data_IF_614355154135
#
_entry.id   IF_614355154135
#
_cell.length_a   1.000
_cell.length_b   1.000
_cell.length_c   1.000
_cell.angle_alpha   90.00
_cell.angle_beta   90.00
_cell.angle_gamma   90.00
#
_symmetry.space_group_name_H-M   'P 1'
#
loop_
_entity.id
_entity.type
_entity.pdbx_description
1 polymer ?
#
# COMPACT_ATOMS: atom_id res chain seq x y z
N UNK A 1 17.28 3.20 16.99
CA UNK A 1 16.19 2.97 17.04
C UNK A 1 15.97 1.05 16.57
N UNK A 2 17.12 0.81 16.25
CA UNK A 2 17.20 -0.77 16.37
C UNK A 2 16.93 -1.85 17.73
N UNK A 3 17.23 -0.94 18.75
CA UNK A 3 16.87 -1.29 19.94
C UNK A 3 15.65 -1.68 20.59
N UNK A 4 15.06 -0.36 19.87
CA UNK A 4 13.26 -0.17 19.94
C UNK A 4 12.32 -1.20 19.33
N UNK A 5 12.79 -1.26 18.28
CA UNK A 5 12.09 -2.19 17.32
C UNK A 5 11.24 -3.17 17.73
N UNK A 6 11.93 -4.74 18.34
CA UNK A 6 11.47 -5.63 19.22
C UNK A 6 10.35 -5.06 20.03
N UNK A 7 10.52 -3.59 20.85
CA UNK A 7 9.31 -3.10 22.17
C UNK A 7 8.17 -3.06 20.58
N UNK A 8 8.59 -2.03 19.81
CA UNK A 8 7.35 -1.61 19.07
C UNK A 8 6.29 -2.50 18.19
N UNK A 9 6.94 -3.30 17.83
CA UNK A 9 6.89 -4.77 17.32
C UNK A 9 5.62 -5.08 18.58
N UNK A 10 6.30 -5.81 19.33
CA UNK A 10 5.30 -6.22 20.45
C UNK A 10 4.56 -5.19 20.99
N UNK A 11 4.64 -4.39 21.34
CA UNK A 11 3.37 -3.00 21.43
C UNK A 11 2.26 -3.10 20.58
N UNK A 12 2.50 -2.96 19.18
CA UNK A 12 1.69 -2.82 18.18
C UNK A 12 0.93 -3.94 18.16
N UNK A 13 1.58 -5.19 18.19
CA UNK A 13 1.02 -6.53 18.04
C UNK A 13 0.19 -6.98 19.11
N UNK A 14 0.51 -6.76 20.74
CA UNK A 14 -0.32 -6.96 21.81
C UNK A 14 -1.31 -5.81 22.15
N UNK A 15 -1.32 -4.60 21.30
CA UNK A 15 -2.79 -3.91 21.20
C UNK A 15 -3.47 -4.27 20.12
N UNK A 16 -3.48 -4.85 19.19
CA UNK A 16 -3.93 -5.73 18.01
C UNK A 16 -4.44 -6.66 18.84
N UNK A 17 -4.01 -7.24 19.46
CA UNK A 17 -4.81 -8.40 19.86
C UNK A 17 -5.83 -8.31 21.11
N UNK A 18 -5.35 -7.10 21.95
CA UNK A 18 -6.39 -6.46 22.92
C UNK A 18 -7.32 -6.11 21.95
N UNK A 19 -7.22 -4.95 21.30
CA UNK A 19 -8.33 -4.69 20.71
C UNK A 19 -8.96 -6.16 19.72
N UNK A 20 -8.83 -7.18 19.45
CA UNK A 20 -10.02 -8.02 18.84
C UNK A 20 -10.18 -8.70 19.77
N UNK A 21 -10.08 -8.73 20.92
CA UNK A 21 -10.12 -10.13 21.60
C UNK A 21 -11.59 -10.20 22.16
N UNK A 22 -12.72 -8.78 22.05
CA UNK A 22 -13.84 -8.45 22.25
C UNK A 22 -14.50 -7.86 21.22
N UNK A 23 -15.54 -8.70 20.35
CA UNK A 23 -16.63 -7.12 19.57
C UNK A 23 -17.06 -6.39 19.95
N UNK A 24 -16.76 -5.34 20.62
CA UNK A 24 -18.04 -4.59 21.29
C UNK A 24 -18.30 -3.48 19.96
N UNK A 25 -19.92 -3.96 19.59
CA UNK A 25 -19.60 -2.49 18.87
C UNK A 25 -19.58 -0.96 19.01
N UNK A 26 -19.87 -0.61 20.83
CA UNK A 26 -19.45 0.65 21.34
C UNK A 26 -18.13 0.98 21.24
N UNK A 27 -17.13 -0.23 20.95
CA UNK A 27 -15.95 0.44 21.04
C UNK A 27 -15.35 1.43 20.09
N UNK A 28 -14.40 2.30 20.60
CA UNK A 28 -13.71 3.51 19.43
C UNK A 28 -13.01 3.19 18.52
N UNK A 29 -13.26 3.84 17.45
CA UNK A 29 -12.42 3.66 16.31
C UNK A 29 -11.12 3.99 16.66
N UNK A 30 -9.88 2.79 16.10
CA UNK A 30 -8.75 2.90 16.12
C UNK A 30 -8.10 2.88 15.08
N UNK A 31 -6.88 4.34 14.93
CA UNK A 31 -6.57 4.13 13.89
C UNK A 31 -4.67 3.82 13.91
N UNK A 32 -4.31 3.00 13.23
CA UNK A 32 -2.93 2.78 13.33
C UNK A 32 -2.23 3.05 11.82
N UNK A 33 -1.03 4.30 12.18
CA UNK A 33 -0.42 5.16 10.97
C UNK A 33 0.84 4.56 11.42
N UNK A 34 1.17 3.48 10.67
CA UNK A 34 2.57 2.71 10.16
C UNK A 34 3.33 3.22 9.74
N UNK A 35 3.51 4.21 10.22
CA UNK A 35 5.15 5.03 9.03
C UNK A 35 6.21 4.24 9.48
N UNK A 36 7.41 3.97 8.30
CA UNK A 36 8.72 3.43 8.05
C UNK A 36 8.16 1.76 8.44
N UNK A 37 7.06 1.51 7.34
CA UNK A 37 7.07 -0.04 7.93
C UNK A 37 7.54 -1.25 7.70
N UNK A 38 8.57 -0.68 7.22
CA UNK A 38 10.42 -1.73 7.13
C UNK A 38 11.11 -1.81 8.35
N UNK A 39 11.27 -1.05 9.26
CA UNK A 39 11.75 -0.80 10.34
C UNK A 39 10.86 -2.16 11.37
N UNK A 40 9.58 -2.01 11.05
CA UNK A 40 8.72 -3.28 12.41
C UNK A 40 9.22 -4.36 11.74
N UNK A 41 10.01 -4.92 10.65
CA UNK A 41 10.28 -6.29 10.10
C UNK A 41 8.93 -7.15 9.70
N UNK A 42 8.67 -8.12 9.35
CA UNK A 42 7.58 -8.73 8.90
C UNK A 42 6.58 -9.06 10.01
N UNK A 43 5.60 -8.57 10.38
CA UNK A 43 4.25 -8.07 11.44
C UNK A 43 3.59 -9.78 10.59
N UNK A 44 3.80 -10.95 10.03
CA UNK A 44 3.03 -11.80 9.95
C UNK A 44 1.22 -11.96 10.76
N UNK A 45 1.56 -11.55 11.74
CA UNK A 45 0.19 -11.92 12.61
C UNK A 45 -0.50 -10.80 11.94
N UNK A 46 -0.01 -9.37 11.95
CA UNK A 46 -0.91 -8.08 11.66
C UNK A 46 -1.33 -8.33 9.86
N UNK A 47 -0.33 -8.75 9.04
CA UNK A 47 -1.02 -9.28 7.25
C UNK A 47 -2.24 -10.49 7.83
N UNK A 48 -2.26 -11.43 9.16
CA UNK A 48 -3.06 -12.52 8.75
C UNK A 48 -4.41 -11.92 9.23
N UNK A 49 -4.39 -10.66 10.24
CA UNK A 49 -5.65 -9.99 10.95
C UNK A 49 -6.05 -9.08 10.00
N UNK A 50 -5.27 -8.50 8.67
CA UNK A 50 -5.77 -7.49 7.68
C UNK A 50 -7.19 -7.16 7.57
N UNK A 51 -7.62 -8.47 7.18
CA UNK A 51 -9.46 -9.04 6.29
C UNK A 51 -10.06 -8.35 7.19
N UNK A 52 -10.07 -8.56 8.85
CA UNK A 52 -11.08 -8.97 9.47
C UNK A 52 -11.10 -7.74 10.85
N UNK A 53 -9.84 -7.08 10.45
CA UNK A 53 -9.83 -5.95 11.74
C UNK A 53 -10.69 -4.68 11.44
N UNK A 54 -11.22 -4.37 10.48
CA UNK A 54 -12.13 -4.06 9.54
C UNK A 54 -13.55 -4.17 10.24
N UNK A 55 -13.59 -4.78 10.80
CA UNK A 55 -14.86 -5.82 11.93
C UNK A 55 -15.00 -4.89 13.00
N UNK A 56 -13.39 -4.69 13.70
CA UNK A 56 -13.24 -3.96 15.07
C UNK A 56 -13.19 -2.76 15.19
N UNK A 57 -13.31 -2.34 13.85
CA UNK A 57 -13.30 -0.71 14.08
C UNK A 57 -12.18 0.06 13.45
N UNK A 58 -10.79 -1.48 13.82
CA UNK A 58 -10.08 -0.58 13.36
C UNK A 58 -9.47 -0.63 12.00
N UNK A 59 -8.27 0.68 11.32
CA UNK A 59 -7.97 0.67 10.65
C UNK A 59 -6.47 1.00 10.57
N UNK A 60 -6.15 0.31 9.46
CA UNK A 60 -4.36 0.32 9.40
C UNK A 60 -4.10 1.13 8.09
N UNK A 61 -3.43 1.85 8.19
CA UNK A 61 -2.14 2.96 7.18
C UNK A 61 -1.10 2.54 7.38
N UNK A 62 -0.48 1.98 5.97
CA UNK A 62 1.08 1.77 6.03
C UNK A 62 1.28 2.50 4.72
N UNK A 63 2.30 3.29 5.56
CA UNK A 63 3.01 4.36 4.74
C UNK A 63 4.38 3.70 4.64
N UNK A 64 4.63 3.98 2.99
CA UNK A 64 5.59 2.76 2.48
C UNK A 64 6.58 3.89 1.24
N UNK A 65 8.24 3.75 1.18
CA UNK A 65 8.58 4.46 0.23
C UNK A 65 8.67 3.71 -1.02
N UNK A 66 8.75 2.58 -1.71
CA UNK A 66 8.59 2.01 -2.28
C UNK A 66 8.10 0.56 -2.46
N UNK A 67 7.69 -0.05 -3.61
CA UNK A 67 7.21 -1.36 -3.50
C UNK A 67 8.30 -2.28 -3.39
N UNK A 68 9.63 -1.94 -3.67
CA UNK A 68 10.86 -3.17 -3.71
C UNK A 68 11.29 -3.63 -2.22
N UNK A 69 11.39 -2.60 -1.12
CA UNK A 69 11.86 -2.55 0.35
C UNK A 69 10.68 -3.59 0.65
N UNK A 70 9.32 -3.28 0.46
CA UNK A 70 8.31 -3.79 0.84
C UNK A 70 8.10 -5.73 0.61
N UNK A 71 9.10 -5.81 -1.01
CA UNK A 71 9.09 -7.12 -1.45
C UNK A 71 10.85 -7.90 -0.65
N UNK A 72 11.76 -7.13 -0.91
CA UNK A 72 12.07 -7.50 0.24
C UNK A 72 12.21 -8.21 1.72
N UNK A 73 10.92 -7.77 2.27
CA UNK A 73 10.42 -8.17 3.65
C UNK A 73 9.57 -9.19 3.83
N UNK A 74 8.33 -9.13 2.81
CA UNK A 74 7.30 -9.79 2.81
C UNK A 74 7.46 -10.91 1.43
N UNK A 75 8.20 -10.51 0.36
CA UNK A 75 7.71 -11.27 -0.87
C UNK A 75 6.53 -10.68 -1.65
N UNK A 76 6.70 -11.21 -2.70
CA UNK A 76 6.01 -10.51 -3.79
C UNK A 76 4.28 -11.06 -3.38
N UNK A 77 4.47 -12.20 -3.19
CA UNK A 77 2.92 -12.56 -3.02
C UNK A 77 2.13 -12.01 -1.77
N UNK A 78 2.96 -11.70 -0.46
CA UNK A 78 2.83 -10.92 0.63
C UNK A 78 2.46 -9.77 0.18
N UNK A 79 2.98 -8.64 -0.83
CA UNK A 79 2.98 -7.38 -1.50
C UNK A 79 1.20 -7.79 -1.79
N UNK A 80 1.45 -8.45 -3.17
CA UNK A 80 -0.31 -8.37 -3.63
C UNK A 80 -1.10 -8.65 -2.44
N UNK A 81 -1.19 -9.49 -1.72
CA UNK A 81 -2.51 -9.74 -0.42
C UNK A 81 -2.10 -8.47 0.59
N UNK A 82 -1.21 -7.53 0.78
CA UNK A 82 -1.38 -6.62 1.50
C UNK A 82 -2.23 -5.71 0.74
N UNK A 83 -1.46 -5.18 -0.47
CA UNK A 83 -2.40 -4.17 -1.23
C UNK A 83 -3.68 -4.34 -1.48
N UNK A 84 -3.96 -5.47 -1.76
CA UNK A 84 -5.11 -5.75 -2.69
C UNK A 84 -6.25 -5.93 -0.95
N UNK A 85 -5.56 -6.08 0.93
CA UNK A 85 -6.67 -5.89 1.48
C UNK A 85 -6.45 -4.38 1.88
N UNK A 86 -5.88 -3.31 0.87
CA UNK A 86 -6.00 -2.36 1.36
C UNK A 86 -7.20 -1.48 0.34
N UNK A 87 -8.06 -0.87 0.81
CA UNK A 87 -9.07 -0.13 0.33
C UNK A 87 -9.13 1.18 -0.22
N UNK A 88 -7.72 1.70 0.17
CA UNK A 88 -7.55 2.34 -0.26
C UNK A 88 -6.27 2.76 -0.82
N UNK A 89 -5.52 3.24 -1.94
CA UNK A 89 -4.04 3.45 -2.25
C UNK A 89 -3.70 4.52 -2.65
N UNK A 90 -2.97 5.51 -2.33
CA UNK A 90 -2.28 7.05 -1.74
C UNK A 90 -0.95 6.68 -2.63
N UNK A 91 -1.33 7.50 -3.45
CA UNK A 91 0.48 7.11 -4.44
C UNK A 91 0.51 8.47 -4.52
N UNK A 92 2.09 8.92 -3.91
CA UNK A 92 2.29 10.90 -4.28
C UNK A 92 3.53 10.68 -4.93
N UNK A 93 4.28 9.47 -5.25
CA UNK A 93 5.26 9.72 -6.26
C UNK A 93 5.91 8.15 -6.94
N UNK A 94 6.57 7.76 -7.89
CA UNK A 94 7.02 6.62 -8.28
C UNK A 94 8.23 6.48 -8.47
N UNK A 95 9.55 6.49 -7.59
CA UNK A 95 10.33 7.16 -7.83
C UNK A 95 11.29 5.64 -8.64
N UNK A 96 10.45 4.60 -8.39
CA UNK A 96 11.27 3.09 -8.66
C UNK A 96 10.36 2.99 -9.82
N UNK A 97 11.12 1.98 -10.94
CA UNK A 97 10.59 1.62 -11.64
C UNK A 97 9.12 0.26 -11.60
N UNK A 98 9.41 -0.54 -10.67
CA UNK A 98 8.60 -1.09 -10.09
C UNK A 98 7.37 -0.93 -9.47
N UNK A 99 7.48 0.48 -8.72
CA UNK A 99 6.56 0.74 -8.25
C UNK A 99 5.48 1.94 -9.58
N UNK A 100 6.20 2.54 -10.65
CA UNK A 100 5.76 3.00 -11.43
C UNK A 100 4.67 1.88 -12.22
N UNK A 101 5.41 1.00 -12.28
CA UNK A 101 4.79 0.26 -13.17
C UNK A 101 3.27 -0.65 -12.48
N UNK A 102 3.72 -0.80 -11.77
CA UNK A 102 2.39 -1.27 -10.56
C UNK A 102 1.34 -0.43 -10.27
N UNK A 103 1.68 1.14 -10.19
CA UNK A 103 0.37 1.84 -10.02
C UNK A 103 -0.11 2.31 -11.60
N UNK A 104 1.16 2.42 -12.37
CA UNK A 104 0.60 2.26 -13.95
C UNK A 104 -1.02 1.15 -14.50
N UNK A 105 -0.43 0.09 -13.98
CA UNK A 105 -1.41 -1.20 -14.28
C UNK A 105 -2.27 -0.93 -12.93
N UNK A 106 -2.45 -0.82 -11.82
CA UNK A 106 -3.33 0.05 -10.90
C UNK A 106 -4.47 0.59 -11.06
N UNK A 107 -4.00 1.72 -12.03
CA UNK A 107 -4.92 3.00 -12.59
C UNK A 107 -5.48 2.50 -13.29
N UNK A 108 -4.86 1.87 -14.41
CA UNK A 108 -5.99 1.03 -15.84
C UNK A 108 -5.48 1.79 -16.73
N UNK A 109 -5.98 1.28 -18.22
CA UNK A 109 -5.82 2.49 -19.33
C UNK A 109 -7.23 3.23 -19.90
N UNK A 110 -6.93 4.41 -20.06
CA UNK A 110 -7.82 5.22 -20.49
C UNK A 110 -7.71 5.08 -22.51
N UNK A 111 -9.12 4.48 -22.81
CA UNK A 111 -8.91 4.80 -24.53
C UNK A 111 -9.08 6.26 -25.07
N UNK A 112 -8.35 6.89 -25.12
CA UNK A 112 -8.17 8.01 -26.13
C UNK A 112 -8.20 7.95 -27.25
N UNK A 113 -8.97 8.90 -28.04
CA UNK A 113 -9.28 9.34 -29.34
C UNK A 113 -8.29 9.97 -29.98
N UNK A 114 -7.28 9.97 -30.50
CA UNK A 114 -6.79 10.92 -31.81
C UNK A 114 -6.72 10.74 -33.00
N UNK A 115 -7.23 12.24 -33.62
CA UNK A 115 -7.06 12.30 -34.53
C UNK A 115 -5.58 12.66 -35.46
N UNK A 116 -4.98 12.21 -35.85
CA UNK A 116 -3.48 12.38 -36.22
C UNK A 116 -3.61 13.45 -37.98
N UNK A 117 -3.65 14.68 -38.05
CA UNK A 117 -3.66 15.42 -39.74
C UNK A 117 -2.04 15.51 -39.81
N UNK A 118 -2.00 14.32 -40.84
CA UNK A 118 -0.48 15.02 -41.50
C UNK A 118 -0.40 15.52 -42.90
N UNK A 119 0.44 16.69 -43.14
CA UNK A 119 -0.12 17.51 -44.36
C UNK A 119 1.85 17.35 -44.82
N UNK A 120 0.98 16.61 -46.07
CA UNK A 120 2.53 16.73 -46.93
C UNK A 120 2.81 18.44 -47.66
N UNK A 121 3.60 19.13 -47.08
CA UNK A 121 3.79 20.31 -48.18
C UNK A 121 4.19 19.89 -49.27
N UNK A 122 3.75 20.27 -50.31
CA UNK A 122 3.71 20.34 -51.46
C UNK A 122 4.79 21.57 -52.18
N UNK A 123 5.47 21.63 -52.59
CA UNK A 123 6.54 22.83 -52.57
C UNK A 123 6.41 23.28 -54.36
N UNK A 124 5.21 23.88 -54.28
CA UNK A 124 4.39 24.56 -55.48
C UNK A 124 5.35 25.52 -55.81
N UNK A 125 6.21 25.55 -56.53
CA UNK A 125 7.01 26.43 -57.38
C UNK A 125 8.50 26.06 -57.61
N UNK A 126 8.24 25.07 -58.97
CA UNK A 126 9.99 25.02 -59.77
C UNK A 126 8.85 24.59 -61.24
#
# INVERSE_FOLDING_TARGET
>A
ITLLRPLLTLFVQQTMDILTLEHDPNSLPVYFLLDEFRQLKRMDEIMTKLPYVAGYKIKLAFIIQDLKNLDEIYGETSRHSLLGNCGYQLVLGANDQATAEYTSRALGKRTIRYQSESRTIELVGL
#
